data_IF_074820682612
#
_entry.id   IF_074820682612
#
_cell.length_a   1.000
_cell.length_b   1.000
_cell.length_c   1.000
_cell.angle_alpha   90.00
_cell.angle_beta   90.00
_cell.angle_gamma   90.00
#
_symmetry.space_group_name_H-M   'P 1'
#
loop_
_entity.id
_entity.type
_entity.pdbx_description
1 polymer ?
#
# COMPACT_ATOMS: atom_id res chain seq x y z
N UNK A 1 -3.08 -3.49 -0.63
CA UNK A 1 -2.13 -2.62 -0.61
C UNK A 1 -2.26 -2.62 0.57
N UNK A 2 -1.46 -1.42 1.43
CA UNK A 2 -1.70 -1.32 2.82
C UNK A 2 -1.79 0.24 2.99
N UNK A 3 -1.46 0.71 1.08
CA UNK A 3 -0.89 2.16 1.20
C UNK A 3 -2.76 2.58 0.45
N UNK A 4 -3.78 2.01 0.79
CA UNK A 4 -4.76 2.18 0.65
C UNK A 4 -5.50 2.38 1.32
N UNK A 5 -5.64 1.79 2.85
CA UNK A 5 -6.31 1.63 3.84
C UNK A 5 -6.71 2.87 4.95
N UNK A 6 -7.24 3.47 4.82
CA UNK A 6 -7.05 5.33 6.00
C UNK A 6 -7.65 4.69 7.23
N UNK A 7 -9.00 4.43 7.26
CA UNK A 7 -9.24 3.99 8.64
C UNK A 7 -9.89 3.17 8.52
N UNK A 8 -9.95 2.52 9.80
CA UNK A 8 -11.74 1.18 10.48
C UNK A 8 -11.44 1.53 11.51
N UNK A 9 -13.28 0.78 11.59
CA UNK A 9 -13.62 0.95 13.34
C UNK A 9 -12.55 -0.13 13.95
N UNK A 10 -12.91 0.17 15.57
CA UNK A 10 -12.35 -0.82 16.26
C UNK A 10 -13.01 -2.08 16.41
N UNK A 11 -14.21 -2.12 16.09
CA UNK A 11 -15.33 -3.48 15.62
C UNK A 11 -14.65 -4.45 14.44
N UNK A 12 -13.46 -3.92 13.77
CA UNK A 12 -12.94 -4.70 12.51
C UNK A 12 -11.22 -5.59 13.40
N UNK A 13 -11.32 -6.22 13.06
CA UNK A 13 -10.18 -7.35 13.54
C UNK A 13 -8.96 -7.36 12.33
N UNK A 14 -8.01 -7.04 12.28
CA UNK A 14 -7.07 -6.96 11.25
C UNK A 14 -5.67 -7.81 11.36
N UNK A 15 -5.05 -8.10 10.39
CA UNK A 15 -4.02 -8.83 10.06
C UNK A 15 -3.04 -8.32 8.67
N UNK A 16 -2.17 -8.23 9.23
CA UNK A 16 -0.74 -8.20 8.01
C UNK A 16 -0.18 -9.38 7.03
N UNK A 17 -0.25 -9.81 6.18
CA UNK A 17 -0.20 -10.43 5.55
C UNK A 17 0.85 -10.22 4.13
N UNK A 18 2.30 -10.40 4.31
CA UNK A 18 2.75 -10.66 3.04
C UNK A 18 2.32 -11.51 1.55
N UNK A 19 2.24 -11.03 0.21
CA UNK A 19 1.52 -11.70 -0.62
C UNK A 19 2.60 -13.19 -0.72
N UNK A 20 3.07 -14.37 -0.04
CA UNK A 20 3.97 -14.90 0.01
C UNK A 20 3.69 -16.26 -0.63
N UNK A 21 2.59 -16.34 -1.74
CA UNK A 21 1.80 -17.67 -2.55
C UNK A 21 2.68 -17.27 -3.86
N UNK A 22 3.12 -17.87 -5.12
CA UNK A 22 4.12 -18.13 -6.14
C UNK A 22 2.90 -17.43 -7.56
N UNK A 23 1.71 -17.52 -7.13
CA UNK A 23 0.56 -16.81 -7.88
C UNK A 23 0.23 -15.48 -7.65
N UNK A 24 -0.02 -15.07 -6.34
CA UNK A 24 -0.66 -14.13 -5.98
C UNK A 24 0.53 -12.92 -5.82
N UNK A 25 2.11 -12.89 -5.60
CA UNK A 25 3.16 -12.64 -6.03
C UNK A 25 3.57 -11.65 -7.08
N UNK A 26 2.92 -12.49 -8.48
CA UNK A 26 2.56 -11.37 -9.66
C UNK A 26 2.23 -10.96 -9.72
N UNK A 27 0.60 -10.70 -9.51
CA UNK A 27 -0.27 -10.07 -9.90
C UNK A 27 -0.24 -8.24 -8.66
N UNK A 28 0.45 -8.77 -7.51
CA UNK A 28 0.58 -7.80 -6.45
C UNK A 28 2.23 -7.67 -6.20
N UNK A 29 3.00 -7.89 -6.70
CA UNK A 29 4.05 -8.04 -6.30
C UNK A 29 4.61 -8.08 -4.98
N UNK A 30 5.45 -8.14 -4.25
CA UNK A 30 5.82 -8.12 -2.89
C UNK A 30 5.06 -7.44 -1.75
N UNK A 31 3.85 -7.32 -2.12
CA UNK A 31 2.72 -6.06 -1.43
C UNK A 31 2.69 -6.38 -0.10
N UNK A 32 2.42 -6.11 0.65
CA UNK A 32 1.96 -6.25 2.11
C UNK A 32 0.48 -5.62 1.85
N UNK A 33 -0.34 -6.96 2.02
CA UNK A 33 -1.61 -6.87 2.40
C UNK A 33 -2.68 -6.84 3.77
N UNK A 34 -3.34 -6.12 4.04
CA UNK A 34 -3.95 -5.93 5.04
C UNK A 34 -5.37 -6.94 5.11
N UNK A 35 -5.53 -7.85 5.76
CA UNK A 35 -6.87 -8.49 5.96
C UNK A 35 -8.05 -7.89 6.89
N UNK A 36 -8.66 -7.91 6.75
CA UNK A 36 -10.23 -7.35 8.01
C UNK A 36 -11.12 -8.26 7.98
N UNK A 37 -11.64 -8.42 9.52
CA UNK A 37 -12.57 -9.55 9.60
C UNK A 37 -13.57 -9.28 10.70
N UNK A 38 -14.54 -9.11 10.46
CA UNK A 38 -15.67 -8.54 11.22
C UNK A 38 -16.71 -7.89 10.62
N UNK A 39 -17.66 -7.05 11.55
CA UNK A 39 -18.94 -6.01 11.08
C UNK A 39 -18.53 -4.34 11.35
N UNK A 40 -18.00 -3.74 10.59
CA UNK A 40 -17.71 -2.37 10.28
C UNK A 40 -17.49 -1.66 9.56
N UNK A 41 -16.76 0.02 9.39
CA UNK A 41 -16.81 0.30 8.22
C UNK A 41 -15.12 0.85 7.82
N UNK A 42 -14.58 0.69 7.00
CA UNK A 42 -13.25 0.63 6.65
C UNK A 42 -13.27 2.17 5.34
N UNK A 43 -12.75 2.46 5.97
CA UNK A 43 -12.05 4.03 4.88
C UNK A 43 -10.81 3.77 3.85
N UNK A 44 -11.44 3.45 2.90
CA UNK A 44 -10.25 3.65 1.59
C UNK A 44 -9.88 4.84 0.35
N UNK A 45 -9.74 4.48 0.04
CA UNK A 45 -8.52 5.86 -0.93
C UNK A 45 -8.45 5.30 -2.66
N UNK A 46 -8.79 6.08 -3.26
CA UNK A 46 -8.70 5.54 -4.74
C UNK A 46 -7.22 6.04 -5.54
N UNK A 47 -6.65 6.56 -4.59
CA UNK A 47 -4.99 7.43 -4.69
C UNK A 47 -4.03 6.98 -3.68
N UNK A 48 -2.88 6.39 -4.23
CA UNK A 48 -2.05 5.96 -3.10
C UNK A 48 -0.93 7.49 -2.98
N UNK A 49 -0.82 8.18 -1.99
CA UNK A 49 0.14 9.62 -1.83
C UNK A 49 1.48 8.27 -2.23
N UNK A 50 2.44 7.73 -2.19
CA UNK A 50 3.06 6.77 -2.05
C UNK A 50 3.35 6.00 -3.53
N UNK A 51 2.46 5.96 -4.33
CA UNK A 51 2.32 5.77 -5.74
C UNK A 51 2.78 7.19 -6.46
N UNK A 52 1.83 7.97 -5.77
CA UNK A 52 1.86 9.42 -6.68
C UNK A 52 3.92 9.70 -6.24
N UNK A 53 3.74 9.67 -4.97
CA UNK A 53 5.38 10.04 -4.68
C UNK A 53 6.67 9.22 -5.70
N UNK A 54 6.15 7.94 -5.86
CA UNK A 54 7.19 7.04 -6.44
C UNK A 54 6.84 7.51 -8.07
N UNK A 55 5.79 7.81 -8.35
CA UNK A 55 5.85 8.34 -10.05
C UNK A 55 6.73 9.67 -10.32
N UNK A 56 6.17 10.99 -9.40
CA UNK A 56 6.86 12.13 -9.43
C UNK A 56 8.43 11.63 -8.94
N UNK A 57 8.82 10.83 -8.39
CA UNK A 57 10.39 10.92 -7.68
C UNK A 57 11.36 10.93 -8.97
N UNK A 58 11.43 10.14 -10.42
CA UNK A 58 12.18 10.60 -11.23
C UNK A 58 11.77 12.07 -11.67
N UNK A 59 11.08 12.29 -11.61
CA UNK A 59 11.38 13.86 -12.47
C UNK A 59 11.55 15.36 -11.23
N UNK A 60 11.94 14.64 -10.02
CA UNK A 60 12.20 15.55 -9.41
C UNK A 60 13.79 16.75 -9.55
N UNK A 61 13.46 17.65 -9.39
CA UNK A 61 15.20 18.45 -9.37
C UNK A 61 15.95 16.85 -8.32
N UNK A 62 17.50 16.73 -9.04
CA UNK A 62 18.53 16.14 -8.07
C UNK A 62 19.46 17.20 -8.03
N UNK A 63 20.33 17.38 -7.40
CA UNK A 63 21.45 18.08 -7.37
C UNK A 63 22.49 17.44 -8.22
N UNK A 64 22.94 18.17 -9.26
CA UNK A 64 24.16 17.59 -10.05
C UNK A 64 25.25 16.84 -9.04
N UNK A 65 25.87 15.39 -9.17
CA UNK A 65 26.90 14.88 -8.54
C UNK A 65 27.99 15.15 -9.95
N UNK A 66 29.04 15.95 -8.85
CA UNK A 66 30.33 16.56 -9.65
C UNK A 66 31.15 15.07 -8.82
N UNK A 67 31.30 13.96 -9.35
CA UNK A 67 31.95 13.13 -8.97
C UNK A 67 33.75 13.65 -10.03
#
# INVERSE_FOLDING_TARGET
DNGYAVAWEPTLQWEMTRARRKIRSFLFGDQILLRFHGRGRLWVQSRSPQSLANFMHPFRPVKSSND
#
